data_IF_966576849192
#
_entry.id   IF_966576849192
#
_cell.length_a   1.000
_cell.length_b   1.000
_cell.length_c   1.000
_cell.angle_alpha   90.00
_cell.angle_beta   90.00
_cell.angle_gamma   90.00
#
_symmetry.space_group_name_H-M   'P 1'
#
loop_
_entity.id
_entity.type
_entity.pdbx_description
1 polymer ?
#
# COMPACT_ATOMS: atom_id res chain seq x y z
N UNK A 1 -16.61 19.87 11.85
CA UNK A 1 -17.74 18.58 12.37
C UNK A 1 -17.24 17.60 10.81
N UNK A 2 -18.19 18.24 10.11
CA UNK A 2 -18.09 17.50 8.78
C UNK A 2 -16.62 17.36 8.14
N UNK A 3 -16.12 18.25 7.74
CA UNK A 3 -14.28 18.06 7.29
C UNK A 3 -13.71 16.98 8.38
N UNK A 4 -13.90 16.75 9.33
CA UNK A 4 -13.04 15.86 10.23
C UNK A 4 -13.88 14.45 9.95
N UNK A 5 -15.06 14.05 9.51
CA UNK A 5 -15.69 13.02 9.27
C UNK A 5 -15.15 12.91 8.13
N UNK A 6 -15.46 13.18 7.24
CA UNK A 6 -14.66 12.99 5.72
C UNK A 6 -13.25 12.81 6.05
N UNK A 7 -12.57 13.51 6.40
CA UNK A 7 -10.51 12.93 6.64
C UNK A 7 -10.87 11.64 7.52
N UNK A 8 -11.52 11.29 8.48
CA UNK A 8 -11.80 10.33 9.26
C UNK A 8 -12.11 9.25 8.23
N UNK A 9 -12.91 8.96 7.62
CA UNK A 9 -14.03 8.03 6.68
C UNK A 9 -12.87 7.89 5.42
N UNK A 10 -11.78 9.01 5.15
CA UNK A 10 -11.25 8.97 4.03
C UNK A 10 -10.32 7.95 4.46
N UNK A 11 -9.73 7.98 5.36
CA UNK A 11 -8.41 6.99 5.75
C UNK A 11 -8.95 5.96 6.41
N UNK A 12 -10.10 5.72 6.66
CA UNK A 12 -10.37 4.27 7.14
C UNK A 12 -10.52 3.10 5.63
N UNK A 13 -10.98 4.12 4.58
CA UNK A 13 -11.46 3.39 3.13
C UNK A 13 -10.50 2.28 3.27
N UNK A 14 -8.92 2.74 2.63
CA UNK A 14 -7.63 2.09 2.35
C UNK A 14 -7.51 0.72 3.36
N UNK A 15 -7.26 0.84 4.84
CA UNK A 15 -7.02 -0.14 5.43
C UNK A 15 -8.36 -0.97 5.49
N UNK A 16 -9.45 -0.58 5.21
CA UNK A 16 -10.59 -1.13 4.74
C UNK A 16 -10.39 -2.35 3.65
N UNK A 17 -10.49 -2.01 2.33
CA UNK A 17 -10.22 -2.30 1.26
C UNK A 17 -9.05 -3.63 1.30
N UNK A 18 -8.00 -3.08 2.20
CA UNK A 18 -6.53 -4.12 2.07
C UNK A 18 -7.29 -5.27 2.86
N UNK A 19 -7.85 -5.39 4.27
CA UNK A 19 -8.68 -6.28 5.03
C UNK A 19 -9.72 -7.44 4.32
N UNK A 20 -10.54 -6.35 3.60
CA UNK A 20 -11.02 -7.14 2.56
C UNK A 20 -10.73 -7.77 1.51
N UNK A 21 -9.57 -7.43 0.76
CA UNK A 21 -8.57 -7.83 -0.14
C UNK A 21 -7.94 -9.23 0.38
N UNK A 22 -7.74 -8.97 1.63
CA UNK A 22 -7.16 -10.44 2.04
C UNK A 22 -7.68 -11.49 2.61
N UNK A 23 -8.77 -10.99 2.98
CA UNK A 23 -9.92 -12.24 3.50
C UNK A 23 -10.22 -12.69 2.30
N UNK A 24 -10.48 -12.28 1.67
CA UNK A 24 -11.33 -12.64 -0.06
C UNK A 24 -9.81 -13.90 -0.70
N UNK A 25 -8.89 -12.77 -0.76
CA UNK A 25 -7.43 -13.83 -1.09
C UNK A 25 -7.44 -14.89 -0.64
N UNK A 26 -7.61 -15.11 0.61
CA UNK A 26 -7.46 -16.27 1.25
C UNK A 26 -8.17 -17.50 0.83
N UNK A 27 -9.71 -16.82 1.02
CA UNK A 27 -10.44 -17.80 0.36
C UNK A 27 -10.81 -18.33 -0.89
N UNK A 28 -9.82 -17.55 -1.86
CA UNK A 28 -9.80 -17.83 -3.34
C UNK A 28 -8.29 -18.76 -3.42
N UNK A 29 -7.29 -18.43 -2.69
CA UNK A 29 -6.54 -19.29 -2.56
C UNK A 29 -7.18 -20.51 -2.31
N UNK A 30 -7.66 -21.23 -1.09
CA UNK A 30 -7.61 -22.27 -0.48
C UNK A 30 -8.52 -23.18 -1.70
N UNK A 31 -9.01 -22.25 -2.72
CA UNK A 31 -10.24 -23.24 -3.75
C UNK A 31 -9.11 -23.13 -5.23
N UNK A 32 -8.44 -22.09 -5.33
CA UNK A 32 -7.83 -22.08 -6.80
C UNK A 32 -6.40 -21.39 -6.70
N UNK A 33 -5.24 -22.15 -7.17
CA UNK A 33 -3.58 -21.38 -6.20
C UNK A 33 -3.54 -20.36 -7.26
N UNK A 34 -4.52 -20.15 -8.60
CA UNK A 34 -4.35 -18.68 -9.49
C UNK A 34 -4.89 -17.75 -9.01
N UNK A 35 -5.67 -17.21 -7.50
CA UNK A 35 -6.73 -16.32 -7.24
C UNK A 35 -5.99 -15.04 -7.24
N UNK A 36 -4.59 -14.68 -6.58
CA UNK A 36 -4.10 -13.66 -6.77
C UNK A 36 -3.56 -13.42 -8.10
N UNK A 37 -3.37 -13.92 -9.14
CA UNK A 37 -2.76 -13.40 -10.66
C UNK A 37 -4.58 -12.67 -11.06
N UNK A 38 -5.56 -13.08 -10.76
CA UNK A 38 -6.90 -12.56 -11.11
C UNK A 38 -6.99 -11.17 -9.97
N UNK A 39 -6.50 -11.24 -9.02
CA UNK A 39 -6.53 -9.80 -8.37
C UNK A 39 -5.74 -9.25 -8.54
N UNK A 40 -4.62 -9.50 -9.25
CA UNK A 40 -3.51 -8.31 -9.62
C UNK A 40 -3.64 -8.31 -10.82
N UNK A 41 -4.37 -9.03 -11.97
CA UNK A 41 -4.51 -8.48 -12.95
C UNK A 41 -5.53 -7.22 -13.12
N UNK A 42 -6.88 -7.32 -11.94
CA UNK A 42 -8.09 -6.13 -11.90
C UNK A 42 -7.37 -5.33 -11.43
N UNK A 43 -6.36 -5.31 -10.21
CA UNK A 43 -6.17 -3.95 -9.47
C UNK A 43 -5.14 -3.21 -10.58
N UNK A 44 -4.46 -3.72 -11.13
CA UNK A 44 -3.83 -3.64 -11.93
C UNK A 44 -4.59 -2.81 -13.74
N UNK A 45 -5.95 -3.68 -13.73
CA UNK A 45 -6.46 -2.60 -14.80
C UNK A 45 -6.80 -1.97 -14.83
N UNK A 46 -7.65 -1.27 -13.40
CA UNK A 46 -7.92 -0.07 -12.86
C UNK A 46 -7.17 0.97 -12.83
N UNK A 47 -5.71 0.48 -11.92
CA UNK A 47 -5.02 1.37 -12.43
C UNK A 47 -4.05 2.11 -13.00
N UNK A 48 -4.06 1.09 -14.32
CA UNK A 48 -3.31 1.40 -15.84
C UNK A 48 -4.35 2.57 -16.35
N UNK A 49 -5.76 2.44 -16.07
CA UNK A 49 -6.88 3.26 -16.94
C UNK A 49 -6.65 4.69 -15.89
N UNK A 50 -7.04 4.86 -14.78
CA UNK A 50 -6.43 5.70 -13.88
C UNK A 50 -5.48 6.90 -13.97
N UNK A 51 -4.36 5.67 -14.14
CA UNK A 51 -3.00 6.42 -14.28
C UNK A 51 -3.19 7.29 -15.59
N UNK A 52 -3.49 6.32 -16.53
CA UNK A 52 -3.52 7.40 -17.93
C UNK A 52 -4.36 8.50 -17.93
N UNK A 53 -5.83 8.62 -17.08
CA UNK A 53 -6.50 9.75 -17.38
C UNK A 53 -5.84 10.79 -16.44
N UNK A 54 -4.97 10.60 -14.82
CA UNK A 54 -4.36 11.53 -14.49
C UNK A 54 -2.55 12.07 -15.24
N UNK A 55 -2.18 11.55 -15.78
CA UNK A 55 -1.20 11.61 -16.66
C UNK A 55 -1.58 12.69 -17.73
N UNK A 56 -2.41 12.54 -18.13
CA UNK A 56 -3.12 13.81 -19.16
C UNK A 56 -3.41 14.90 -18.20
N UNK A 57 -4.13 14.85 -17.11
CA UNK A 57 -4.74 15.88 -16.52
C UNK A 57 -3.15 16.71 -15.81
N UNK A 58 -2.51 16.06 -15.88
CA UNK A 58 -0.92 16.66 -15.06
C UNK A 58 -0.55 17.62 -16.37
N UNK A 59 -0.54 17.35 -17.79
CA UNK A 59 0.06 17.33 -18.96
C UNK A 59 -1.25 18.87 -18.89
N UNK A 60 -2.38 18.61 -18.83
CA UNK A 60 -3.07 19.66 -18.61
C UNK A 60 -2.91 21.13 -17.40
N UNK A 61 -2.71 20.80 -16.89
CA UNK A 61 -1.92 21.13 -15.55
C UNK A 61 -0.62 22.14 -15.49
N UNK A 62 -0.25 21.29 -16.41
CA UNK A 62 1.24 21.95 -16.80
C UNK A 62 2.63 21.11 -15.96
N UNK A 63 2.17 20.53 -14.88
CA UNK A 63 2.82 19.83 -13.96
C UNK A 63 4.27 19.03 -14.63
N UNK A 64 4.28 19.06 -15.74
CA UNK A 64 5.44 18.58 -17.17
C UNK A 64 6.03 19.42 -17.22
N UNK A 65 5.86 20.62 -17.10
CA UNK A 65 6.18 21.76 -18.52
C UNK A 65 7.90 22.13 -17.72
N UNK A 66 8.70 21.92 -18.77
CA UNK A 66 9.88 22.48 -18.81
C UNK A 66 10.68 20.96 -18.23
N UNK A 67 10.14 19.51 -18.06
CA UNK A 67 11.26 18.30 -18.17
C UNK A 67 11.37 18.29 -19.40
N UNK A 68 13.24 17.89 -19.47
CA UNK A 68 13.66 16.62 -20.94
C UNK A 68 12.45 15.70 -21.27
N UNK A 69 12.49 15.41 -22.39
CA UNK A 69 11.92 14.08 -22.82
C UNK A 69 12.39 12.76 -21.79
N UNK A 70 13.93 12.31 -21.27
CA UNK A 70 14.29 11.58 -20.40
C UNK A 70 13.64 11.99 -19.13
N UNK A 71 13.63 12.87 -18.25
CA UNK A 71 13.05 13.61 -16.84
C UNK A 71 11.75 12.89 -16.94
N UNK A 72 11.04 13.55 -18.17
CA UNK A 72 9.61 13.11 -18.11
C UNK A 72 9.44 11.43 -17.97
N UNK A 73 10.04 10.75 -18.86
CA UNK A 73 9.80 9.07 -18.74
C UNK A 73 10.02 8.50 -17.37
N UNK A 74 11.58 9.13 -16.63
CA UNK A 74 11.80 8.73 -15.84
C UNK A 74 10.94 8.87 -13.76
N UNK A 75 10.34 10.62 -14.49
CA UNK A 75 9.33 11.08 -13.70
C UNK A 75 8.03 9.99 -13.57
N UNK A 76 7.59 10.02 -14.86
CA UNK A 76 5.96 8.87 -15.01
C UNK A 76 5.92 7.72 -14.42
N UNK A 77 7.62 6.57 -14.85
CA UNK A 77 7.78 5.51 -14.80
C UNK A 77 7.71 5.45 -12.86
N UNK A 78 8.67 6.30 -12.38
CA UNK A 78 8.75 6.73 -10.49
C UNK A 78 7.81 7.05 -10.46
N UNK A 79 6.77 7.34 -10.56
CA UNK A 79 5.16 7.67 -10.14
C UNK A 79 4.35 6.36 -10.36
N UNK A 80 4.37 6.29 -11.20
CA UNK A 80 3.94 4.91 -11.63
C UNK A 80 4.57 3.92 -10.66
N UNK A 81 5.49 3.50 -10.28
CA UNK A 81 5.61 2.18 -9.69
C UNK A 81 5.77 2.37 -7.89
N UNK A 82 6.00 3.61 -7.63
CA UNK A 82 5.96 3.80 -6.14
C UNK A 82 5.30 4.98 -5.51
N UNK A 83 4.83 5.84 -5.91
CA UNK A 83 4.01 6.82 -5.83
C UNK A 83 2.65 6.92 -6.09
N UNK A 84 2.38 5.96 -7.09
CA UNK A 84 0.84 6.49 -7.94
C UNK A 84 1.24 7.90 -8.57
N UNK A 85 0.62 7.66 -9.56
CA UNK A 85 0.49 8.22 -10.60
C UNK A 85 -0.51 9.81 -10.38
N UNK A 86 -1.12 9.59 -9.77
CA UNK A 86 -1.83 10.99 -8.50
C UNK A 86 -1.71 10.89 -7.19
N UNK A 87 -1.89 11.85 -6.39
CA UNK A 87 -2.19 11.88 -5.23
C UNK A 87 -3.02 10.38 -4.22
N UNK A 88 -4.38 10.16 -5.29
CA UNK A 88 -5.24 9.16 -4.99
C UNK A 88 -4.50 7.85 -4.72
N UNK A 89 -3.58 7.77 -5.93
CA UNK A 89 -3.58 6.33 -7.02
C UNK A 89 -2.27 5.32 -5.81
N UNK A 90 -1.56 6.18 -4.96
CA UNK A 90 -0.65 5.19 -3.88
C UNK A 90 -1.18 3.99 -3.60
N UNK A 91 -2.46 3.86 -3.37
CA UNK A 91 -2.78 2.71 -2.96
C UNK A 91 -2.65 1.48 -3.67
N UNK A 92 -2.87 1.27 -5.08
CA UNK A 92 -2.65 0.71 -5.98
C UNK A 92 -1.54 -0.37 -5.99
N UNK A 93 -0.02 0.24 -6.12
CA UNK A 93 0.68 0.04 -6.46
C UNK A 93 1.28 -1.26 -4.67
N UNK A 94 0.84 -0.45 -3.52
CA UNK A 94 1.07 -1.14 -2.31
C UNK A 94 0.02 -1.84 -2.26
N UNK A 95 -1.21 -1.97 -2.54
CA UNK A 95 -2.22 -3.24 -2.57
C UNK A 95 -1.58 -4.85 -3.74
N UNK A 96 -1.03 -4.47 -4.79
CA UNK A 96 -0.42 -5.47 -5.71
C UNK A 96 0.74 -5.81 -4.84
N UNK A 97 1.52 -4.95 -4.13
CA UNK A 97 2.44 -5.42 -3.68
C UNK A 97 2.05 -6.27 -1.94
N UNK A 98 1.11 -6.09 -1.26
CA UNK A 98 0.09 -7.10 -0.08
C UNK A 98 -0.29 -8.23 -0.92
N UNK A 99 -0.78 -8.37 -1.92
CA UNK A 99 -1.24 -8.85 -3.05
C UNK A 99 -0.82 -10.51 -2.67
N UNK A 100 0.83 -9.81 -3.29
CA UNK A 100 2.18 -10.62 -3.71
C UNK A 100 2.47 -11.41 -2.64
N UNK A 101 2.61 -10.52 -1.56
CA UNK A 101 3.48 -10.88 0.03
C UNK A 101 2.17 -11.87 0.77
N UNK A 102 0.68 -11.65 0.51
CA UNK A 102 0.00 -12.41 1.75
C UNK A 102 -0.09 -14.11 0.27
N UNK A 103 0.46 -13.92 -0.75
CA UNK A 103 -0.11 -15.07 -1.53
C UNK A 103 1.51 -15.97 -1.13
N UNK A 104 2.66 -15.51 -1.12
CA UNK A 104 3.59 -16.16 -0.85
C UNK A 104 3.98 -16.87 0.58
N UNK A 105 2.94 -15.87 1.58
CA UNK A 105 2.51 -16.07 3.12
C UNK A 105 1.98 -17.61 3.01
N UNK A 106 0.88 -17.66 2.28
CA UNK A 106 0.04 -18.86 2.61
C UNK A 106 0.87 -20.15 1.58
N UNK A 107 1.01 -19.61 0.23
CA UNK A 107 1.83 -20.95 -0.62
C UNK A 107 3.06 -21.14 0.49
N UNK A 108 3.72 -20.82 1.26
CA UNK A 108 4.53 -21.12 2.31
C UNK A 108 4.20 -21.51 3.95
N UNK A 109 2.90 -21.71 3.81
CA UNK A 109 2.36 -21.49 5.22
C UNK A 109 2.91 -21.32 6.06
N UNK A 110 3.19 -19.85 6.05
CA UNK A 110 3.97 -18.96 7.01
C UNK A 110 3.53 -17.96 7.43
N UNK A 111 1.51 -17.62 7.41
CA UNK A 111 0.87 -17.02 7.72
C UNK A 111 1.51 -15.97 8.91
N UNK A 112 1.42 -17.32 10.25
CA UNK A 112 1.67 -16.64 10.99
C UNK A 112 2.54 -15.55 12.00
N UNK A 113 3.89 -16.13 10.53
CA UNK A 113 5.40 -15.17 10.87
C UNK A 113 4.69 -13.76 10.03
N UNK A 114 4.05 -13.76 9.48
CA UNK A 114 3.72 -12.84 7.85
C UNK A 114 2.83 -11.79 9.64
N UNK A 115 1.89 -12.57 10.14
CA UNK A 115 0.92 -12.03 11.19
C UNK A 115 1.51 -10.82 12.17
N UNK A 116 2.41 -11.55 12.51
CA UNK A 116 3.58 -10.71 13.79
C UNK A 116 4.81 -9.57 12.75
N UNK A 117 5.04 -9.98 11.46
CA UNK A 117 5.46 -8.94 11.42
C UNK A 117 4.24 -8.24 10.52
N UNK A 118 3.65 -8.19 10.39
CA UNK A 118 2.24 -7.31 9.88
C UNK A 118 2.06 -6.19 11.08
N UNK A 119 2.11 -6.79 12.34
CA UNK A 119 1.93 -6.21 13.89
C UNK A 119 3.08 -5.14 13.95
N UNK A 120 4.29 -5.64 13.82
CA UNK A 120 5.68 -5.33 13.77
C UNK A 120 5.75 -3.85 13.13
N UNK A 121 5.32 -3.92 11.87
CA UNK A 121 5.81 -3.10 10.92
C UNK A 121 4.43 -1.94 11.23
N UNK A 122 2.83 -2.27 11.49
CA UNK A 122 2.13 -1.06 12.14
C UNK A 122 2.61 -0.66 12.92
N UNK A 123 2.92 -1.12 14.61
CA UNK A 123 3.79 -0.41 15.78
C UNK A 123 4.87 0.72 14.98
N UNK A 124 5.91 0.15 14.10
CA UNK A 124 7.09 0.65 13.80
C UNK A 124 6.49 1.96 12.71
N UNK A 125 5.74 1.35 12.36
CA UNK A 125 5.05 2.72 10.88
C UNK A 125 4.14 3.89 11.87
N UNK A 126 3.18 3.26 12.84
CA UNK A 126 3.03 4.14 13.80
C UNK A 126 4.03 5.31 14.53
N UNK A 127 4.91 4.52 14.71
CA UNK A 127 6.27 5.21 16.24
C UNK A 127 6.85 6.36 15.51
N UNK A 128 7.15 5.73 13.47
CA UNK A 128 7.62 6.97 13.10
C UNK A 128 6.58 7.90 12.18
N UNK A 129 5.37 7.58 12.27
CA UNK A 129 4.79 9.28 11.50
C UNK A 129 3.70 9.80 13.13
N UNK A 130 3.01 8.87 13.39
CA UNK A 130 2.06 9.29 14.47
C UNK A 130 2.29 9.62 15.88
N UNK A 131 3.47 9.12 16.12
CA UNK A 131 4.17 8.95 17.64
C UNK A 131 5.75 9.51 17.19
N UNK A 132 6.01 10.04 15.92
CA UNK A 132 6.96 10.59 15.81
C UNK A 132 8.35 11.31 17.28
N UNK A 133 7.79 12.02 18.32
CA UNK A 133 8.29 12.09 19.33
C UNK A 133 8.66 11.27 20.79
N UNK A 134 7.73 10.25 20.26
CA UNK A 134 8.06 8.75 21.37
C UNK A 134 9.04 8.04 20.29
N UNK A 135 8.44 7.61 18.97
CA UNK A 135 10.03 6.78 18.08
C UNK A 135 11.22 7.59 18.15
N UNK A 136 11.21 8.81 18.39
CA UNK A 136 12.84 9.40 18.07
C UNK A 136 13.42 8.99 19.53
N UNK A 137 12.85 9.01 20.81
CA UNK A 137 13.12 8.30 22.19
C UNK A 137 13.88 7.28 22.10
N UNK A 138 13.15 6.32 21.05
CA UNK A 138 13.44 4.92 21.43
C UNK A 138 14.11 4.42 20.12
N UNK A 139 14.37 5.25 18.66
CA UNK A 139 14.79 4.40 17.82
C UNK A 139 16.40 5.38 17.44
N UNK A 140 17.38 5.15 18.12
CA UNK A 140 18.31 6.40 17.97
C UNK A 140 19.19 5.99 17.03
N UNK A 141 18.73 6.86 15.66
CA UNK A 141 19.28 7.61 14.18
C UNK A 141 18.28 7.41 13.42
N UNK A 142 16.82 7.36 13.98
CA UNK A 142 15.73 7.29 13.15
C UNK A 142 15.76 8.33 11.78
N UNK A 143 16.13 9.38 12.35
CA UNK A 143 16.21 10.21 10.91
C UNK A 143 16.90 10.31 10.17
N UNK A 144 18.04 9.56 10.69
CA UNK A 144 19.00 9.07 9.04
C UNK A 144 18.38 7.78 8.29
N UNK A 145 17.64 6.88 8.88
CA UNK A 145 16.98 5.77 8.32
C UNK A 145 15.82 6.45 7.51
N UNK A 146 15.22 7.72 8.20
CA UNK A 146 14.27 8.26 7.21
C UNK A 146 15.01 9.19 5.91
N UNK A 147 15.95 9.95 6.27
CA UNK A 147 16.30 9.77 4.88
C UNK A 147 16.53 9.40 3.95
N UNK A 148 17.19 7.86 4.36
CA UNK A 148 17.68 7.15 3.39
C UNK A 148 16.62 6.59 2.23
N UNK A 149 15.57 5.86 2.83
CA UNK A 149 14.29 5.57 2.17
C UNK A 149 13.59 7.10 1.84
N UNK A 150 12.63 6.68 0.66
CA UNK A 150 11.62 7.04 0.59
C UNK A 150 10.04 6.60 1.62
N UNK A 151 10.58 7.33 2.83
CA UNK A 151 9.42 6.96 4.08
C UNK A 151 7.88 7.16 3.68
N UNK A 152 7.48 7.67 2.74
CA UNK A 152 5.93 8.02 2.41
C UNK A 152 5.43 6.94 2.36
N UNK A 153 6.49 6.35 1.06
CA UNK A 153 5.85 4.73 0.29
C UNK A 153 5.93 3.43 1.43
N UNK A 154 6.65 3.41 1.89
CA UNK A 154 7.40 2.45 3.07
C UNK A 154 6.29 2.68 4.25
N UNK A 155 6.21 4.00 4.65
CA UNK A 155 5.18 4.13 5.70
C UNK A 155 3.43 3.95 5.55
N UNK A 156 2.93 4.29 4.50
CA UNK A 156 1.83 3.71 3.62
C UNK A 156 1.62 2.29 3.29
N UNK A 157 2.70 1.73 2.77
CA UNK A 157 2.14 0.46 3.01
C UNK A 157 2.47 -0.42 4.11
N UNK A 158 3.49 0.06 5.20
CA UNK A 158 3.45 -0.36 6.64
C UNK A 158 2.26 -0.54 7.64
N UNK A 159 1.69 0.30 7.51
CA UNK A 159 1.06 0.93 8.50
C UNK A 159 -0.50 0.87 7.90
N UNK A 160 -0.89 1.19 6.54
CA UNK A 160 -2.12 1.16 5.61
C UNK A 160 -2.15 -0.46 5.01
N UNK A 161 -1.33 -1.28 4.54
CA UNK A 161 -1.56 -2.04 3.66
C UNK A 161 -1.21 -3.35 4.41
N UNK A 162 -0.11 -3.58 4.39
CA UNK A 162 0.19 -5.06 4.98
C UNK A 162 -0.60 -5.60 6.27
N UNK A 163 -0.37 -5.25 7.28
CA UNK A 163 -1.49 -4.96 8.53
C UNK A 163 -2.93 -5.42 8.25
N UNK A 164 -3.31 -4.63 7.52
CA UNK A 164 -4.52 -5.25 7.17
C UNK A 164 -4.78 -6.26 6.23
N UNK A 165 -4.06 -6.47 5.49
CA UNK A 165 -4.01 -7.64 4.68
C UNK A 165 -3.84 -8.99 5.19
N UNK A 166 -3.33 -8.62 6.46
CA UNK A 166 -3.13 -9.83 7.09
C UNK A 166 -3.77 -9.90 8.47
N UNK A 167 -5.05 -9.17 8.39
CA UNK A 167 -5.82 -9.18 9.08
C UNK A 167 -6.87 -9.46 8.66
N UNK A 168 -6.87 -9.31 7.40
CA UNK A 168 -8.60 -10.12 6.41
C UNK A 168 -7.89 -11.55 6.27
N UNK A 169 -6.95 -11.75 6.54
CA UNK A 169 -6.30 -13.43 6.45
C UNK A 169 -6.58 -14.10 7.75
N UNK A 170 -5.98 -13.60 8.45
CA UNK A 170 -6.34 -13.94 9.68
C UNK A 170 -8.01 -14.03 10.45
N UNK A 171 -8.85 -13.17 9.88
CA UNK A 171 -10.42 -13.42 9.84
C UNK A 171 -10.73 -14.42 9.11
N UNK A 172 -9.79 -14.47 7.82
CA UNK A 172 -10.78 -15.75 7.00
C UNK A 172 -9.93 -17.06 7.49
N UNK A 173 -9.39 -17.39 7.93
CA UNK A 173 -8.54 -18.03 8.72
C UNK A 173 -9.05 -18.86 9.66
N UNK A 174 -9.98 -18.07 10.82
CA UNK A 174 -10.72 -18.00 12.26
C UNK A 174 -12.26 -18.55 11.62
N UNK A 175 -12.65 -18.60 10.80
CA UNK A 175 -14.46 -18.38 9.85
C UNK A 175 -14.01 -19.75 9.37
N UNK A 176 -12.36 -20.54 9.26
CA UNK A 176 -12.85 -21.91 8.52
C UNK A 176 -12.02 -22.99 9.86
#
# INVERSE_FOLDING_TARGET
>A
VAKVVNAALGRMAVPFFACVTGYFLTKHEKKDSRGWIKNIKSLLSYYVVFSVIYIIWGFTQHEFAGLSAGDLIYTIVKRFVMYGTYYHLWFFPCMILGVVILHFAIKWKREKIFWIIGILCYVFGACTYTWYGIGEHFILGLDRLMQWFDFTYIHRFTTAILPFTFLGNYISAVEN
#
